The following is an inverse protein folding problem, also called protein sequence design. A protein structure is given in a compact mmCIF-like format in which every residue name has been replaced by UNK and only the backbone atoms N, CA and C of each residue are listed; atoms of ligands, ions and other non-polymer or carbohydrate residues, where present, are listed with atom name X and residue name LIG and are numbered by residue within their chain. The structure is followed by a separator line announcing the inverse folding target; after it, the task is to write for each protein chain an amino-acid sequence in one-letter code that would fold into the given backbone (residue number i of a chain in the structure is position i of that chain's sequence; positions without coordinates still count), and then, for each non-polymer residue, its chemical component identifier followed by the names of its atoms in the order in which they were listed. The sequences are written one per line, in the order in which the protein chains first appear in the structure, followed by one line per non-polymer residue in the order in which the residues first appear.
data_IF_466090214891
#
_entry.id   IF_466090214891
#
_cell.length_a   1.000
_cell.length_b   1.000
_cell.length_c   1.000
_cell.angle_alpha   90.00
_cell.angle_beta   90.00
_cell.angle_gamma   90.00
#
_symmetry.space_group_name_H-M   'P 1'
#
loop_
_entity.id
_entity.type
_entity.pdbx_description
1 polymer ?
#
# COMPACT_ATOMS: atom_id res chain seq x y z
N UNK A 1 -17.49 -4.12 -7.39
CA UNK A 1 -16.87 -2.93 -6.56
C UNK A 1 -16.19 -3.46 -5.58
N UNK A 2 -15.16 -2.33 -5.40
CA UNK A 2 -14.17 -2.98 -4.29
C UNK A 2 -14.19 -2.76 -2.31
N UNK A 3 -15.50 -2.18 -2.24
CA UNK A 3 -16.51 -2.17 -1.55
C UNK A 3 -14.99 -0.66 -0.30
N UNK A 4 -14.50 -0.64 -1.47
CA UNK A 4 -13.77 0.88 -0.37
C UNK A 4 -14.35 2.27 0.02
N UNK A 5 -14.75 2.29 0.71
CA UNK A 5 -15.95 3.77 1.63
C UNK A 5 -14.66 5.13 1.61
N UNK A 6 -13.78 5.42 0.15
CA UNK A 6 -12.99 6.48 0.40
C UNK A 6 -13.75 7.82 -0.32
N UNK A 7 -13.65 9.03 0.20
CA UNK A 7 -14.61 9.86 -0.04
C UNK A 7 -13.40 10.65 -1.49
N UNK A 8 -14.92 10.73 -2.41
CA UNK A 8 -13.97 11.70 -4.00
C UNK A 8 -13.18 12.27 -3.71
N UNK A 9 -12.43 12.51 -4.38
CA UNK A 9 -11.47 13.49 -5.00
C UNK A 9 -10.44 13.39 -3.69
N UNK A 10 -10.24 12.18 -3.27
CA UNK A 10 -9.19 11.56 -2.41
C UNK A 10 -7.84 11.11 -3.51
N UNK A 11 -6.81 11.83 -3.08
CA UNK A 11 -5.71 10.84 -3.70
C UNK A 11 -4.43 10.10 -2.81
N UNK A 12 -4.08 9.20 -2.70
CA UNK A 12 -3.76 7.96 -2.36
C UNK A 12 -2.29 7.96 -2.75
N UNK A 13 -1.04 8.11 -2.07
CA UNK A 13 0.09 7.49 -2.53
C UNK A 13 0.66 5.99 -1.73
N UNK A 14 1.13 5.32 -2.37
CA UNK A 14 1.39 3.92 -1.87
C UNK A 14 2.07 2.97 -3.25
N UNK A 15 2.21 1.92 -2.66
CA UNK A 15 3.10 0.63 -3.21
C UNK A 15 1.81 -0.81 -3.19
N UNK A 16 1.68 -1.04 -4.46
CA UNK A 16 1.36 -2.53 -4.84
C UNK A 16 1.99 -3.82 -4.89
N UNK A 17 1.90 -4.43 -3.57
CA UNK A 17 2.21 -5.99 -3.17
C UNK A 17 1.75 -7.09 -3.26
N UNK A 18 2.37 -7.95 -3.68
CA UNK A 18 1.76 -9.36 -3.08
C UNK A 18 2.41 -9.88 -2.11
N UNK A 19 1.52 -10.19 -0.71
CA UNK A 19 1.72 -10.41 0.84
C UNK A 19 1.78 -12.57 0.35
N UNK A 20 2.96 -13.00 1.01
CA UNK A 20 2.60 -14.45 1.00
C UNK A 20 1.69 -14.82 2.64
N UNK A 21 1.67 -15.49 3.22
CA UNK A 21 1.40 -15.95 4.23
C UNK A 21 1.85 -15.71 5.35
N UNK A 22 3.79 -15.37 5.44
CA UNK A 22 4.19 -14.66 6.29
C UNK A 22 3.50 -12.99 6.24
N UNK A 23 3.20 -12.51 5.72
CA UNK A 23 3.19 -11.05 5.67
C UNK A 23 3.90 -10.32 4.82
N UNK A 24 5.10 -10.96 4.43
CA UNK A 24 6.00 -10.03 4.14
C UNK A 24 5.70 -10.23 2.24
N UNK A 25 6.35 -8.43 1.68
CA UNK A 25 6.16 -8.26 0.55
C UNK A 25 7.04 -8.66 -0.09
N UNK A 26 6.22 -9.96 -1.70
CA UNK A 26 7.15 -10.30 -2.66
C UNK A 26 7.01 -9.47 -4.04
N UNK A 27 8.31 -8.45 -4.20
CA UNK A 27 8.54 -7.51 -5.13
C UNK A 27 8.86 -8.33 -6.52
N UNK A 28 9.20 -9.62 -6.44
CA UNK A 28 9.49 -10.46 -7.69
C UNK A 28 8.38 -11.16 -8.20
N UNK A 29 7.62 -11.39 -7.22
CA UNK A 29 5.95 -11.72 -7.79
C UNK A 29 5.19 -10.60 -8.51
N UNK A 30 5.50 -9.72 -8.01
CA UNK A 30 4.45 -8.40 -8.30
C UNK A 30 5.24 -8.31 -9.78
N UNK A 31 6.49 -8.08 -9.95
CA UNK A 31 6.90 -7.92 -11.52
C UNK A 31 7.10 -9.08 -12.48
N UNK A 32 6.49 -10.18 -12.06
CA UNK A 32 6.40 -11.51 -12.71
C UNK A 32 4.91 -11.32 -12.95
N UNK A 33 3.75 -10.77 -12.00
CA UNK A 33 2.38 -10.08 -12.38
C UNK A 33 2.74 -8.94 -13.45
N UNK A 34 2.79 -7.97 -13.44
CA UNK A 34 3.22 -6.78 -14.78
C UNK A 34 3.38 -7.43 -15.72
N UNK A 35 4.09 -8.49 -16.09
CA UNK A 35 4.95 -9.15 -17.26
C UNK A 35 3.62 -9.99 -18.13
N UNK A 36 2.33 -10.20 -17.84
CA UNK A 36 1.49 -10.92 -17.92
C UNK A 36 0.34 -10.42 -18.66
N UNK A 37 0.07 -10.23 -19.64
CA UNK A 37 -0.80 -9.59 -20.73
C UNK A 37 -2.26 -10.43 -20.65
N UNK A 38 -1.58 -11.90 -21.49
CA UNK A 38 -2.58 -13.04 -21.51
C UNK A 38 -4.17 -12.72 -20.63
N UNK A 39 -5.02 -12.26 -21.09
CA UNK A 39 -6.42 -12.36 -20.13
C UNK A 39 -6.71 -13.70 -19.20
N UNK A 40 -6.39 -14.23 -19.95
CA UNK A 40 -7.28 -15.99 -19.05
C UNK A 40 -5.96 -16.02 -17.91
N UNK A 41 -4.73 -15.78 -17.81
CA UNK A 41 -3.76 -15.63 -16.84
C UNK A 41 -3.91 -14.57 -16.13
N UNK A 42 -4.12 -13.23 -16.45
CA UNK A 42 -4.51 -12.58 -15.95
C UNK A 42 -6.04 -12.90 -14.69
N UNK A 43 -6.69 -13.11 -15.36
CA UNK A 43 -8.13 -14.04 -14.23
C UNK A 43 -7.78 -14.49 -13.39
N UNK A 44 -6.70 -15.69 -13.68
CA UNK A 44 -6.40 -16.69 -12.67
C UNK A 44 -5.46 -16.58 -11.37
N UNK A 45 -4.01 -15.65 -12.11
CA UNK A 45 -3.30 -15.12 -10.91
C UNK A 45 -4.26 -14.22 -10.14
N UNK A 46 -5.09 -13.28 -10.16
CA UNK A 46 -5.98 -12.38 -9.61
C UNK A 46 -6.72 -13.09 -8.33
N UNK A 47 -6.77 -14.14 -8.94
CA UNK A 47 -7.50 -15.36 -7.98
C UNK A 47 -6.44 -16.10 -6.71
N UNK A 48 -5.51 -16.51 -7.60
CA UNK A 48 -4.23 -17.22 -6.98
C UNK A 48 -3.23 -16.43 -5.90
N UNK A 49 -3.15 -15.10 -6.31
CA UNK A 49 -2.08 -14.46 -5.99
C UNK A 49 -3.30 -12.76 -5.55
N UNK A 50 -3.48 -12.51 -5.04
CA UNK A 50 -4.39 -10.85 -4.56
C UNK A 50 -3.39 -10.18 -4.33
N UNK A 51 -3.38 -8.93 -5.24
CA UNK A 51 -2.68 -7.67 -5.25
C UNK A 51 -3.32 -7.27 -4.20
N UNK A 52 -2.32 -6.52 -3.08
CA UNK A 52 -2.41 -5.83 -1.84
C UNK A 52 -2.13 -4.16 -2.19
N UNK A 53 -2.48 -3.22 -2.18
CA UNK A 53 -2.05 -1.81 -1.62
C UNK A 53 -1.96 -1.15 -0.62
N UNK A 54 -0.59 -0.97 -0.43
CA UNK A 54 -0.09 0.08 0.74
C UNK A 54 -0.04 0.98 0.77
N UNK A 55 -0.85 1.78 1.31
CA UNK A 55 -0.79 3.67 1.27
C UNK A 55 0.05 3.60 2.32
N UNK A 56 0.62 4.69 2.24
CA UNK A 56 1.81 5.34 2.82
C UNK A 56 1.37 6.99 2.98
N UNK A 57 0.83 7.75 2.12
CA UNK A 57 0.73 8.88 2.25
C UNK A 57 -0.44 9.64 1.32
N UNK A 58 -1.30 10.78 1.54
CA UNK A 58 -2.76 10.86 1.41
C UNK A 58 -2.23 12.84 0.37
N UNK A 59 -2.82 12.61 -0.58
CA UNK A 59 -1.75 14.28 -1.43
C UNK A 59 -2.72 14.94 -1.62
N UNK A 60 -4.67 14.40 -1.56
CA UNK A 60 -5.76 15.27 -1.84
C UNK A 60 -6.82 14.45 -0.59
N UNK A 61 -7.29 15.00 -0.44
CA UNK A 61 -8.34 14.78 0.40
C UNK A 61 -9.81 15.44 0.17
N UNK A 62 -10.68 15.14 -0.20
CA UNK A 62 -12.41 15.78 -0.65
C UNK A 62 -12.04 17.05 -1.52
N UNK A 63 -11.11 16.55 -2.51
CA UNK A 63 -10.59 17.54 -3.59
C UNK A 63 -9.46 18.46 -3.64
N UNK A 64 -9.17 18.20 -1.86
CA UNK A 64 -8.02 19.80 -1.34
C UNK A 64 -7.27 19.16 -1.48
N UNK A 65 -6.03 19.86 -1.86
CA UNK A 65 -4.32 19.17 -1.86
C UNK A 65 -3.70 19.46 -0.42
N UNK A 66 -3.80 18.25 0.20
CA UNK A 66 -3.02 18.56 1.79
C UNK A 66 -1.45 18.09 1.68
N UNK A 67 -1.06 18.17 1.11
CA UNK A 67 0.74 17.93 1.05
C UNK A 67 1.62 19.54 1.71
N UNK A 68 0.80 20.29 1.76
CA UNK A 68 1.08 21.61 2.32
C UNK A 68 1.33 21.42 4.00
N UNK A 69 0.19 20.19 4.29
CA UNK A 69 0.63 19.78 6.15
C UNK A 69 1.71 19.18 6.30
N UNK A 70 2.49 19.06 7.56
CA UNK A 70 3.54 18.07 8.18
C UNK A 70 3.30 16.74 7.88
N UNK A 71 3.37 15.73 7.73
CA UNK A 71 3.81 14.44 7.43
C UNK A 71 2.74 13.70 8.82
N UNK A 72 2.80 14.20 9.54
CA UNK A 72 2.03 13.25 10.82
C UNK A 72 0.57 13.83 10.54
N UNK A 73 0.43 15.26 10.23
CA UNK A 73 -1.15 15.32 10.43
C UNK A 73 -1.51 14.76 8.89
N UNK A 74 -0.93 14.48 7.70
CA UNK A 74 -1.56 13.68 6.42
C UNK A 74 -1.68 12.38 6.99
N UNK A 75 -0.67 11.39 8.05
CA UNK A 75 -0.38 10.18 8.76
C UNK A 75 -2.08 10.41 9.10
N UNK A 76 -2.60 11.72 9.88
CA UNK A 76 -4.32 11.63 10.53
C UNK A 76 -5.02 11.76 9.64
N UNK A 77 -5.04 12.19 8.57
CA UNK A 77 -6.02 12.22 7.92
C UNK A 77 -6.53 10.87 7.04
N UNK A 78 -5.41 10.05 6.76
CA UNK A 78 -4.94 9.02 6.49
C UNK A 78 -5.70 7.77 6.99
N UNK A 79 -5.77 7.89 8.35
CA UNK A 79 -6.17 7.42 9.36
C UNK A 79 -7.68 7.32 9.24
N UNK A 80 -8.09 8.56 9.25
CA UNK A 80 -9.76 8.52 9.52
C UNK A 80 -10.05 8.13 8.13
N UNK A 81 -9.67 8.29 6.89
CA UNK A 81 -10.02 7.89 5.63
C UNK A 81 -10.00 6.11 5.61
N UNK A 82 -9.02 5.69 6.01
CA UNK A 82 -8.73 4.22 5.83
C UNK A 82 -8.60 3.81 7.82
N UNK A 83 -9.96 3.62 8.15
CA UNK A 83 -9.66 3.04 9.64
C UNK A 83 -9.02 1.89 9.64
N UNK A 84 -9.32 0.46 8.70
CA UNK A 84 -9.14 -0.65 9.19
C UNK A 84 -8.01 -0.96 7.69
N UNK A 85 -7.67 -1.65 8.40
CA UNK A 85 -6.54 -2.37 7.39
C UNK A 85 -7.54 -3.50 6.67
N UNK A 86 -7.21 -3.80 5.22
CA UNK A 86 -7.50 -5.43 4.71
C UNK A 86 -6.73 -5.54 3.81
N UNK A 87 -7.14 -7.23 3.37
CA UNK A 87 -6.31 -8.02 2.72
C UNK A 87 -5.74 -6.96 1.11
N UNK A 88 -6.76 -6.28 0.90
CA UNK A 88 -6.57 -5.29 -0.64
C UNK A 88 -6.29 -4.22 -0.02
N UNK A 89 -6.36 -3.33 1.35
CA UNK A 89 -6.14 -2.33 1.43
C UNK A 89 -5.73 -2.16 2.54
N UNK A 90 -4.23 -1.85 2.72
CA UNK A 90 -4.08 -1.27 3.88
C UNK A 90 -3.20 0.34 4.15
N UNK A 91 -2.69 0.83 5.18
CA UNK A 91 -1.88 1.72 5.72
C UNK A 91 -0.44 1.80 6.35
N UNK A 92 0.13 2.68 6.13
CA UNK A 92 1.38 2.57 6.99
C UNK A 92 1.14 3.39 8.25
N UNK A 93 1.43 3.17 9.30
CA UNK A 93 0.84 4.66 10.48
C UNK A 93 1.94 5.27 11.23
N UNK A 94 3.31 4.05 11.13
CA UNK A 94 4.39 4.82 11.83
C UNK A 94 5.74 4.58 11.07
N UNK A 95 6.65 5.59 11.10
CA UNK A 95 7.91 5.47 10.31
C UNK A 95 8.54 5.39 11.94
N UNK A 96 8.50 5.55 13.01
CA UNK A 96 8.73 5.74 14.40
C UNK A 96 8.79 3.82 14.76
N UNK A 97 9.30 3.19 14.20
CA UNK A 97 10.10 2.16 15.24
C UNK A 97 11.04 2.20 15.85
N UNK A 98 12.02 2.29 16.87
CA UNK A 98 13.08 2.09 17.21
C UNK A 98 13.88 1.23 15.86
N UNK A 99 15.19 1.77 15.80
CA UNK A 99 15.78 1.01 14.82
C UNK A 99 16.15 -0.28 15.08
N UNK A 100 14.99 -1.35 14.06
CA UNK A 100 15.64 -2.80 13.97
C UNK A 100 16.75 -2.84 14.48
N UNK A 101 17.57 -3.27 15.46
CA UNK A 101 18.86 -3.42 15.54
C UNK A 101 19.20 -4.26 14.46
N UNK A 102 20.92 -3.91 13.77
CA UNK A 102 21.34 -4.34 12.66
C UNK A 102 21.53 -5.54 12.68
N UNK A 103 20.79 -6.47 11.75
CA UNK A 103 20.51 -8.23 11.60
C UNK A 103 20.97 -7.77 10.29
N UNK A 104 22.74 -8.12 10.73
CA UNK A 104 23.13 -8.53 9.04
C UNK A 104 22.59 -9.39 8.09
N UNK A 105 21.94 -8.50 7.23
CA UNK A 105 22.23 -8.85 6.09
C UNK A 105 21.24 -7.85 4.86
N UNK A 106 21.49 -6.68 3.74
CA UNK A 106 21.34 -6.65 2.38
C UNK A 106 19.15 -6.31 2.22
N UNK A 107 18.61 -5.73 2.71
CA UNK A 107 17.56 -5.25 1.73
C UNK A 107 17.15 -4.44 2.32
N UNK A 108 17.71 -3.51 1.29
CA UNK A 108 17.25 -1.77 0.80
C UNK A 108 15.71 -1.26 1.98
N UNK A 109 16.62 -0.32 2.38
CA UNK A 109 15.59 1.32 2.04
C UNK A 109 15.19 1.59 1.08
N UNK A 110 13.87 2.47 1.13
CA UNK A 110 13.14 2.67 -0.06
C UNK A 110 12.37 3.60 0.83
N UNK A 111 12.93 5.19 1.16
CA UNK A 111 12.45 6.33 0.29
C UNK A 111 10.91 6.40 -0.05
#
# INVERSE_FOLDING_TARGET
MLGLDIPKGTVLDGEVVITHEAGKPDFEAVMSRFSVFNSDKVKLLAKQEPLSFVVFDILYHKGEKVTHLPLHQRKEILNAVIPVNTPLLSKVINIDSPPLNRVNNHQLSVI
#
